data_IF_466408494234
#
_entry.id   IF_466408494234
#
_cell.length_a   1.000
_cell.length_b   1.000
_cell.length_c   1.000
_cell.angle_alpha   90.00
_cell.angle_beta   90.00
_cell.angle_gamma   90.00
#
_symmetry.space_group_name_H-M   'P 1'
#
loop_
_entity.id
_entity.type
_entity.pdbx_description
1 polymer ?
#
# COMPACT_ATOMS: atom_id res chain seq x y z
N UNK A 1 -33.92 -33.09 -10.72
CA UNK A 1 -33.32 -32.03 -11.47
C UNK A 1 -32.21 -31.71 -10.22
N UNK A 2 -30.89 -32.26 -10.72
CA UNK A 2 -29.42 -32.26 -10.36
C UNK A 2 -28.88 -30.85 -10.29
N UNK A 3 -28.46 -31.01 -8.64
CA UNK A 3 -28.29 -30.04 -8.66
C UNK A 3 -26.13 -29.89 -9.36
N UNK A 4 -26.12 -30.06 -10.49
CA UNK A 4 -24.95 -29.66 -10.92
C UNK A 4 -23.86 -29.12 -10.07
N UNK A 5 -23.54 -29.12 -9.22
CA UNK A 5 -21.99 -28.52 -8.32
C UNK A 5 -21.04 -29.09 -9.37
N UNK A 6 -20.48 -28.16 -9.25
CA UNK A 6 -19.17 -28.73 -10.04
C UNK A 6 -18.45 -29.27 -8.83
N UNK A 7 -17.82 -29.77 -9.10
CA UNK A 7 -16.81 -31.05 -8.34
C UNK A 7 -16.20 -29.86 -7.33
N UNK A 8 -15.97 -30.01 -6.18
CA UNK A 8 -15.41 -28.63 -5.23
C UNK A 8 -13.82 -28.55 -5.74
N UNK A 9 -13.26 -29.91 -6.17
CA UNK A 9 -11.53 -29.23 -5.94
C UNK A 9 -11.73 -28.49 -7.55
N UNK A 10 -12.44 -28.70 -8.48
CA UNK A 10 -12.64 -28.05 -9.98
C UNK A 10 -12.92 -26.30 -9.73
N UNK A 11 -14.14 -26.47 -8.39
CA UNK A 11 -14.51 -25.33 -7.93
C UNK A 11 -13.29 -24.13 -7.39
N UNK A 12 -12.70 -24.65 -6.61
CA UNK A 12 -11.77 -24.54 -5.81
C UNK A 12 -10.45 -23.93 -6.98
N UNK A 13 -10.24 -24.32 -8.01
CA UNK A 13 -9.21 -23.60 -8.87
C UNK A 13 -9.66 -23.14 -9.86
N UNK A 14 -10.59 -23.09 -10.22
CA UNK A 14 -11.43 -21.94 -11.01
C UNK A 14 -11.57 -20.51 -9.76
N UNK A 15 -11.81 -20.42 -9.01
CA UNK A 15 -12.25 -19.49 -7.72
C UNK A 15 -11.04 -19.10 -7.58
N UNK A 16 -9.73 -19.93 -7.59
CA UNK A 16 -8.19 -19.01 -7.18
C UNK A 16 -8.09 -18.68 -8.84
N UNK A 17 -8.26 -18.61 -9.86
CA UNK A 17 -8.13 -18.87 -11.37
C UNK A 17 -8.71 -17.05 -12.10
N UNK A 18 -9.49 -16.93 -11.36
CA UNK A 18 -10.44 -15.62 -10.99
C UNK A 18 -9.88 -14.88 -10.00
N UNK A 19 -9.66 -14.95 -8.86
CA UNK A 19 -9.19 -14.35 -7.84
C UNK A 19 -7.90 -13.81 -8.60
N UNK A 20 -6.99 -14.46 -8.84
CA UNK A 20 -5.53 -13.94 -10.04
C UNK A 20 -6.11 -13.35 -10.58
N UNK A 21 -6.73 -13.23 -11.57
CA UNK A 21 -7.04 -12.15 -12.75
C UNK A 21 -7.45 -11.03 -11.93
N UNK A 22 -8.58 -11.16 -11.22
CA UNK A 22 -9.28 -9.88 -10.50
C UNK A 22 -8.08 -9.03 -10.01
N UNK A 23 -7.24 -9.76 -9.05
CA UNK A 23 -6.09 -9.18 -8.25
C UNK A 23 -5.16 -8.34 -9.75
N UNK A 24 -4.55 -9.04 -10.34
CA UNK A 24 -3.86 -8.47 -11.28
C UNK A 24 -4.57 -6.87 -12.37
N UNK A 25 -5.63 -7.09 -12.29
CA UNK A 25 -6.37 -5.96 -13.16
C UNK A 25 -6.84 -4.77 -11.97
N UNK A 26 -6.73 -5.07 -10.80
CA UNK A 26 -7.20 -4.50 -9.84
C UNK A 26 -6.00 -3.77 -9.25
N UNK A 27 -4.63 -4.22 -9.21
CA UNK A 27 -3.37 -3.27 -8.98
C UNK A 27 -2.77 -2.73 -9.73
N UNK A 28 -3.11 -3.33 -11.12
CA UNK A 28 -2.95 -2.99 -12.01
C UNK A 28 -3.72 -1.00 -12.39
N UNK A 29 -4.63 -0.85 -12.35
CA UNK A 29 -5.36 -0.27 -12.11
C UNK A 29 -5.47 0.81 -11.04
N UNK A 30 -4.80 0.33 -9.85
CA UNK A 30 -4.52 1.30 -8.70
C UNK A 30 -3.19 1.94 -8.78
N UNK A 31 -2.23 1.17 -9.65
CA UNK A 31 -1.04 1.68 -9.25
C UNK A 31 -0.85 2.38 -10.80
N UNK A 32 -1.58 2.51 -11.54
CA UNK A 32 -1.35 3.09 -13.11
C UNK A 32 -2.66 4.14 -13.39
N UNK A 33 -4.05 3.94 -12.62
CA UNK A 33 -4.74 4.64 -12.53
C UNK A 33 -5.16 6.22 -11.73
N UNK A 34 -3.89 6.28 -10.94
CA UNK A 34 -3.21 7.36 -10.40
C UNK A 34 -2.75 8.06 -11.43
N UNK A 35 -2.24 8.46 -12.69
CA UNK A 35 -2.08 8.75 -13.53
C UNK A 35 -3.05 9.60 -14.93
N UNK A 36 -3.67 9.18 -14.78
CA UNK A 36 -4.91 9.52 -15.64
C UNK A 36 -5.96 9.80 -14.86
N UNK A 37 -6.03 11.68 -14.57
CA UNK A 37 -6.60 12.15 -13.90
C UNK A 37 -8.72 12.30 -14.40
N UNK A 38 -9.21 11.84 -13.14
CA UNK A 38 -10.29 12.31 -13.17
C UNK A 38 -11.24 11.77 -14.22
N UNK A 39 -12.52 10.97 -14.29
CA UNK A 39 -13.41 10.74 -14.66
C UNK A 39 -14.33 9.85 -15.24
N UNK A 40 -13.15 8.31 -15.09
CA UNK A 40 -14.06 7.16 -15.83
C UNK A 40 -13.83 6.14 -15.01
N UNK A 41 -12.78 6.32 -13.91
CA UNK A 41 -12.06 5.38 -13.17
C UNK A 41 -12.81 4.61 -12.31
N UNK A 42 -13.73 5.18 -11.14
CA UNK A 42 -14.11 5.16 -10.07
C UNK A 42 -15.37 4.19 -10.22
N UNK A 43 -16.10 4.11 -11.19
CA UNK A 43 -16.87 3.11 -11.59
C UNK A 43 -16.25 0.97 -11.82
N UNK A 44 -15.28 0.70 -12.09
CA UNK A 44 -14.58 0.01 -12.55
C UNK A 44 -13.63 -0.12 -11.20
N UNK A 45 -12.80 0.26 -10.77
CA UNK A 45 -12.53 0.14 -9.38
C UNK A 45 -13.12 -0.25 -8.40
N UNK A 46 -14.30 0.20 -8.21
CA UNK A 46 -15.16 0.00 -7.00
C UNK A 46 -15.93 -1.63 -7.27
N UNK A 47 -16.02 -2.24 -8.44
CA UNK A 47 -16.72 -3.58 -8.69
C UNK A 47 -15.39 -4.35 -8.56
N UNK A 48 -14.02 -4.31 -8.97
CA UNK A 48 -13.14 -5.27 -9.19
C UNK A 48 -12.99 -5.05 -7.28
N UNK A 49 -12.83 -4.26 -6.26
CA UNK A 49 -12.38 -4.28 -5.20
C UNK A 49 -13.42 -4.93 -4.67
N UNK A 50 -14.47 -5.00 -4.62
CA UNK A 50 -15.77 -5.36 -4.52
C UNK A 50 -15.88 -6.79 -4.78
N UNK A 51 -15.47 -7.38 -5.81
CA UNK A 51 -15.42 -8.61 -6.36
C UNK A 51 -14.12 -9.03 -5.39
N UNK A 52 -13.47 -8.68 -5.47
CA UNK A 52 -11.83 -9.58 -3.94
C UNK A 52 -12.07 -9.74 -3.24
N UNK A 53 -12.80 -8.87 -2.60
CA UNK A 53 -13.28 -8.81 -0.97
C UNK A 53 -14.13 -9.93 -0.90
N UNK A 54 -14.81 -9.89 -1.68
CA UNK A 54 -16.38 -11.45 -1.85
C UNK A 54 -15.34 -12.68 -2.08
N UNK A 55 -14.31 -12.30 -2.65
CA UNK A 55 -13.56 -13.92 -3.07
C UNK A 55 -12.92 -14.17 -1.86
N UNK A 56 -12.20 -13.08 -1.19
CA UNK A 56 -11.70 -12.96 0.07
C UNK A 56 -12.62 -13.88 1.22
N UNK A 57 -13.48 -13.27 1.34
CA UNK A 57 -14.54 -14.14 2.13
C UNK A 57 -15.19 -15.25 1.68
N UNK A 58 -15.25 -15.77 0.55
CA UNK A 58 -16.09 -17.02 0.45
C UNK A 58 -14.69 -17.92 0.22
N UNK A 59 -13.15 -17.50 0.09
CA UNK A 59 -12.17 -18.79 0.16
C UNK A 59 -12.56 -19.62 1.26
N UNK A 60 -12.01 -20.89 1.32
CA UNK A 60 -12.37 -21.75 2.22
C UNK A 60 -11.05 -21.63 2.75
N UNK A 61 -11.10 -21.45 4.84
CA UNK A 61 -9.93 -20.84 5.39
C UNK A 61 -8.87 -22.22 5.71
N UNK A 62 -8.94 -23.54 4.91
CA UNK A 62 -8.15 -24.37 5.03
C UNK A 62 -7.20 -24.88 3.82
N UNK A 63 -7.54 -23.93 3.01
CA UNK A 63 -6.67 -24.03 1.39
C UNK A 63 -5.59 -23.45 1.62
N UNK A 64 -4.27 -23.99 1.60
CA UNK A 64 -3.26 -23.23 1.27
C UNK A 64 -3.05 -22.41 -0.20
N UNK A 65 -3.17 -20.99 -0.17
CA UNK A 65 -2.97 -20.29 -1.49
C UNK A 65 -1.70 -20.19 -1.89
N UNK A 66 -1.16 -20.15 -3.65
CA UNK A 66 -0.19 -19.78 -4.10
C UNK A 66 0.90 -18.61 -3.31
N UNK A 67 1.86 -18.82 -3.66
CA UNK A 67 3.10 -17.54 -2.43
C UNK A 67 2.51 -16.38 -3.60
N UNK A 68 2.66 -16.82 -4.76
CA UNK A 68 2.54 -15.61 -5.93
C UNK A 68 1.03 -14.63 -5.48
N UNK A 69 0.11 -15.49 -4.94
CA UNK A 69 -1.55 -15.20 -4.69
C UNK A 69 -1.27 -14.12 -3.59
N UNK A 70 -0.52 -14.66 -2.33
CA UNK A 70 -0.51 -14.19 -1.19
C UNK A 70 0.33 -12.48 -0.95
N UNK A 71 1.35 -12.99 -2.21
CA UNK A 71 2.07 -11.34 -2.47
C UNK A 71 1.30 -10.61 -3.39
N UNK A 72 0.16 -11.19 -4.13
CA UNK A 72 -0.49 -9.90 -5.10
C UNK A 72 -1.57 -9.50 -3.87
N UNK A 73 -2.26 -10.42 -2.93
CA UNK A 73 -3.08 -9.62 -2.46
C UNK A 73 -2.59 -8.78 -1.30
N UNK A 74 -1.43 -9.45 -0.10
CA UNK A 74 -0.90 -8.17 0.63
C UNK A 74 -0.69 -6.62 -0.42
N UNK A 75 0.26 -6.95 -2.00
CA UNK A 75 0.75 -6.12 -2.71
C UNK A 75 -0.79 -5.48 -3.05
N UNK A 76 -2.07 -5.89 -3.35
CA UNK A 76 -3.71 -4.83 -3.36
C UNK A 76 -3.51 -4.19 -2.10
N UNK A 77 -3.04 -4.48 -0.90
CA UNK A 77 -3.69 -4.05 0.77
C UNK A 77 -2.52 -3.07 0.50
N UNK A 78 -1.37 -3.22 0.30
CA UNK A 78 -0.49 -1.47 0.39
C UNK A 78 -0.93 -0.63 -0.84
N UNK A 79 -1.40 -1.15 -1.52
CA UNK A 79 -1.58 -0.13 -2.76
C UNK A 79 -3.24 0.23 -2.20
N UNK A 80 -3.73 -0.07 -2.02
CA UNK A 80 -5.03 0.43 -1.51
C UNK A 80 -4.86 1.63 -0.38
N UNK A 81 -4.41 1.06 0.40
CA UNK A 81 -4.01 2.07 1.76
C UNK A 81 -3.12 3.43 1.05
N UNK A 82 -2.02 2.89 0.64
CA UNK A 82 -1.06 4.01 0.14
C UNK A 82 -2.01 4.99 -1.15
N UNK A 83 -2.38 4.50 -1.71
CA UNK A 83 -3.85 5.01 -2.53
C UNK A 83 -4.44 6.00 -1.71
N UNK A 84 -5.09 5.49 -0.94
CA UNK A 84 -6.48 6.11 -0.17
C UNK A 84 -6.27 7.14 0.73
N UNK A 85 -5.05 6.77 1.97
CA UNK A 85 -4.41 7.71 2.77
C UNK A 85 -4.66 8.98 2.50
N UNK A 86 -3.09 8.76 1.14
CA UNK A 86 -2.24 10.30 0.40
C UNK A 86 -3.70 11.38 0.60
N UNK A 87 -5.04 10.23 0.04
CA UNK A 87 -6.13 11.70 -0.30
C UNK A 87 -6.54 12.72 0.74
N UNK A 88 -7.15 11.86 2.24
CA UNK A 88 -6.93 12.63 2.97
C UNK A 88 -6.22 13.33 3.70
N UNK A 89 -5.08 13.24 3.63
CA UNK A 89 -3.56 14.09 4.15
C UNK A 89 -3.57 15.69 3.39
N UNK A 90 -4.07 15.80 2.02
CA UNK A 90 -3.84 16.81 1.58
C UNK A 90 -5.16 17.57 1.78
N UNK A 91 -5.04 18.79 3.03
CA UNK A 91 -5.40 19.75 3.26
C UNK A 91 -4.34 21.16 3.86
N UNK A 92 -3.54 21.62 2.68
CA UNK A 92 -3.32 22.70 2.51
C UNK A 92 -1.83 22.89 1.70
N UNK A 93 -2.60 23.02 0.33
CA UNK A 93 -1.64 23.84 -0.71
C UNK A 93 -2.66 25.54 0.01
N UNK A 94 -1.68 26.43 0.16
CA UNK A 94 -2.39 27.50 0.13
C UNK A 94 -2.89 28.41 -1.61
N UNK A 95 -3.81 28.10 -1.32
CA UNK A 95 -4.09 28.78 -2.82
C UNK A 95 -4.70 30.26 -2.30
N UNK A 96 -3.74 30.94 -2.47
CA UNK A 96 -3.45 32.35 -2.37
C UNK A 96 -4.99 32.66 -3.31
N UNK A 97 -6.38 32.69 -2.40
CA UNK A 97 -7.45 33.60 -2.82
C UNK A 97 -8.74 32.95 -2.49
N UNK A 98 -9.26 33.86 -1.72
CA UNK A 98 -10.66 34.24 -1.68
C UNK A 98 -11.86 32.95 -0.98
N UNK A 99 -12.50 33.85 0.45
CA UNK A 99 -12.93 33.04 1.49
C UNK A 99 -14.11 32.05 0.83
N UNK A 100 -14.43 30.73 1.58
CA UNK A 100 -15.54 30.45 1.51
C UNK A 100 -15.71 29.12 2.33
N UNK A 101 -16.45 29.10 3.80
CA UNK A 101 -17.09 28.11 4.31
C UNK A 101 -17.02 26.58 4.03
N UNK A 102 -16.49 25.59 4.33
CA UNK A 102 -17.38 24.19 4.23
C UNK A 102 -16.71 23.43 5.45
N UNK A 103 -17.77 23.52 7.21
CA UNK A 103 -17.37 23.06 8.04
C UNK A 103 -18.04 21.90 8.46
N UNK A 104 -18.05 20.50 7.73
CA UNK A 104 -18.93 19.56 8.36
C UNK A 104 -18.00 18.29 7.07
N UNK A 105 -17.02 17.10 7.63
CA UNK A 105 -16.98 15.84 7.22
C UNK A 105 -16.00 15.18 8.08
N UNK A 106 -15.46 15.76 9.24
CA UNK A 106 -15.22 14.97 10.45
C UNK A 106 -16.06 14.28 11.89
N UNK A 107 -17.16 12.80 10.98
CA UNK A 107 -17.77 12.72 11.99
C UNK A 107 -18.25 11.35 11.66
N UNK A 108 -17.26 10.52 11.24
CA UNK A 108 -17.68 8.98 10.99
C UNK A 108 -16.66 7.80 11.47
N UNK A 109 -16.03 8.31 12.42
CA UNK A 109 -14.99 7.11 13.13
C UNK A 109 -15.04 7.34 14.29
N UNK A 110 -15.55 7.97 15.03
CA UNK A 110 -15.79 7.75 16.45
C UNK A 110 -16.63 7.18 17.41
N UNK A 111 -17.33 6.46 16.62
CA UNK A 111 -18.68 5.97 17.12
C UNK A 111 -18.85 4.63 17.20
N UNK A 112 -18.13 3.47 17.12
CA UNK A 112 -17.92 2.63 17.51
C UNK A 112 -17.43 2.07 19.11
N UNK A 113 -17.22 3.13 20.09
CA UNK A 113 -16.62 2.66 21.40
C UNK A 113 -17.85 3.98 21.97
N UNK A 114 -18.96 3.90 22.51
CA UNK A 114 -19.18 4.40 23.51
C UNK A 114 -19.62 3.12 24.80
N UNK A 115 -19.25 3.71 25.78
CA UNK A 115 -19.95 3.43 27.40
C UNK A 115 -18.86 3.57 28.18
N UNK A 116 -19.00 4.26 29.13
CA UNK A 116 -18.97 4.87 30.49
C UNK A 116 -17.70 4.99 31.09
N UNK A 117 -16.93 6.17 31.00
CA UNK A 117 -16.74 6.85 32.78
C UNK A 117 -17.45 8.27 32.69
N UNK A 118 -17.45 8.93 34.12
CA UNK A 118 -17.89 10.39 33.78
C UNK A 118 -16.28 11.33 34.02
N UNK A 119 -16.31 12.50 33.97
CA UNK A 119 -16.05 13.35 34.05
C UNK A 119 -14.61 13.83 35.57
N UNK A 120 -13.53 13.77 35.41
CA UNK A 120 -12.83 14.70 35.94
C UNK A 120 -11.25 14.99 34.95
N UNK A 121 -10.62 16.04 35.12
CA UNK A 121 -9.65 16.51 35.18
C UNK A 121 -8.44 16.61 34.33
N UNK A 122 -7.76 17.82 34.21
CA UNK A 122 -6.92 17.74 33.21
C UNK A 122 -5.45 17.22 33.59
N UNK A 123 -5.04 16.69 32.97
CA UNK A 123 -4.00 15.53 32.42
C UNK A 123 -3.11 15.34 31.06
N UNK A 124 -1.65 14.97 31.35
CA UNK A 124 -1.11 15.57 29.81
C UNK A 124 -1.31 14.78 28.67
N UNK A 125 -1.00 15.87 28.00
CA UNK A 125 -0.96 15.78 26.38
C UNK A 125 -0.67 14.42 26.01
N UNK A 126 -1.84 13.40 25.85
CA UNK A 126 -1.09 12.32 25.01
C UNK A 126 -0.53 12.12 23.63
N UNK A 127 0.17 11.46 23.48
CA UNK A 127 1.32 11.46 22.04
C UNK A 127 0.26 10.83 21.21
N UNK A 128 -0.84 11.72 20.71
CA UNK A 128 -1.50 11.43 19.27
C UNK A 128 -1.30 11.76 18.02
N UNK A 129 0.13 11.76 17.53
CA UNK A 129 0.65 12.26 16.26
C UNK A 129 1.40 11.17 15.78
N UNK A 130 0.76 10.33 15.58
CA UNK A 130 1.16 8.69 15.02
C UNK A 130 0.68 9.03 12.98
N UNK A 131 1.48 10.02 12.26
CA UNK A 131 1.13 10.34 11.09
C UNK A 131 0.83 9.17 10.60
N UNK A 132 0.14 9.66 9.24
CA UNK A 132 -0.30 8.32 8.34
C UNK A 132 0.80 7.72 7.49
N UNK A 133 1.78 8.46 6.87
CA UNK A 133 2.82 7.41 6.53
C UNK A 133 3.98 7.02 7.32
N UNK A 134 3.56 6.86 8.41
CA UNK A 134 4.54 6.31 9.38
C UNK A 134 3.75 4.88 9.95
N UNK A 135 2.58 5.11 10.02
CA UNK A 135 1.20 4.10 9.75
C UNK A 135 1.39 2.85 9.13
N UNK A 136 1.92 3.33 7.85
CA UNK A 136 1.74 2.33 6.37
C UNK A 136 3.20 1.66 6.60
N UNK A 137 4.08 1.65 6.94
CA UNK A 137 5.06 0.94 6.98
C UNK A 137 5.20 -0.56 7.27
N UNK A 138 4.63 -0.41 8.78
CA UNK A 138 4.80 -2.22 9.07
C UNK A 138 3.96 -2.69 7.68
N UNK A 139 2.93 -2.22 7.20
CA UNK A 139 2.20 -3.14 6.03
C UNK A 139 3.02 -3.01 5.02
N UNK A 140 3.98 -1.81 4.44
CA UNK A 140 5.17 -2.14 3.37
C UNK A 140 6.10 -3.14 3.57
N UNK A 141 6.95 -3.20 5.23
CA UNK A 141 7.46 -4.13 5.52
C UNK A 141 6.58 -5.76 5.17
N UNK A 142 5.67 -6.21 5.84
CA UNK A 142 4.96 -7.64 5.54
C UNK A 142 5.05 -7.74 4.33
N UNK A 143 4.22 -6.77 3.46
CA UNK A 143 4.47 -6.80 1.25
C UNK A 143 5.72 -7.51 1.31
N UNK A 144 7.63 -6.64 1.73
CA UNK A 144 8.63 -7.31 1.34
C UNK A 144 8.86 -8.65 1.75
N UNK A 145 8.86 -8.71 3.37
CA UNK A 145 8.86 -10.02 3.65
C UNK A 145 7.98 -10.98 3.16
N UNK A 146 6.87 -10.91 2.57
CA UNK A 146 6.50 -12.26 1.68
C UNK A 146 7.24 -12.52 0.36
N UNK A 147 7.37 -11.01 0.31
CA UNK A 147 8.20 -11.40 -1.53
C UNK A 147 9.80 -10.90 -1.12
N UNK A 148 10.24 -11.98 -0.21
CA UNK A 148 11.95 -11.54 0.46
C UNK A 148 12.61 -11.78 -1.02
N UNK A 149 12.27 -13.17 -1.72
CA UNK A 149 12.74 -13.90 -2.60
C UNK A 149 12.93 -12.21 -3.63
N UNK A 150 11.84 -11.86 -4.11
CA UNK A 150 11.68 -11.25 -5.15
C UNK A 150 11.80 -9.94 -5.55
N UNK A 151 12.04 -9.40 -3.94
CA UNK A 151 12.86 -7.64 -3.63
C UNK A 151 14.26 -7.38 -3.85
N UNK A 152 14.35 -6.70 -3.59
CA UNK A 152 16.19 -6.35 -3.40
C UNK A 152 15.45 -5.48 -1.88
N UNK A 153 16.66 -6.17 -1.00
CA UNK A 153 16.82 -5.34 0.20
C UNK A 153 17.37 -3.68 0.50
N UNK A 154 18.16 -3.39 -0.29
CA UNK A 154 18.46 -2.49 -0.87
C UNK A 154 17.44 -1.38 -1.13
N UNK A 155 16.43 -1.36 -1.79
CA UNK A 155 15.41 -0.78 -2.77
C UNK A 155 14.36 -0.96 -0.93
N UNK A 156 13.94 -2.12 -0.49
CA UNK A 156 13.77 -2.13 0.89
C UNK A 156 13.95 -1.09 1.82
N UNK A 157 15.25 -1.09 2.19
CA UNK A 157 15.58 0.05 3.29
C UNK A 157 14.88 1.37 2.55
N UNK A 158 15.50 1.60 1.40
CA UNK A 158 15.71 3.07 0.75
C UNK A 158 14.34 3.69 0.84
N UNK A 159 13.03 2.81 0.62
CA UNK A 159 11.98 3.02 0.58
C UNK A 159 11.37 3.41 2.04
N UNK A 160 11.61 2.22 2.52
CA UNK A 160 11.46 2.33 4.39
C UNK A 160 12.21 4.10 4.70
N UNK A 161 13.10 4.69 4.58
CA UNK A 161 14.24 5.85 5.00
C UNK A 161 13.48 6.49 4.41
N UNK A 162 12.41 6.41 2.89
CA UNK A 162 11.82 7.75 2.81
C UNK A 162 10.73 7.97 3.43
N UNK A 163 9.81 6.95 3.42
CA UNK A 163 8.27 6.90 4.70
C UNK A 163 8.69 7.27 5.75
N UNK A 164 9.82 7.39 6.18
CA UNK A 164 10.55 7.54 7.60
C UNK A 164 10.54 9.05 7.68
N UNK A 165 11.31 8.88 6.73
CA UNK A 165 11.76 10.85 6.68
C UNK A 165 10.68 11.75 6.38
N UNK A 166 9.77 11.53 5.30
CA UNK A 166 8.20 12.24 4.93
C UNK A 166 7.51 12.13 6.04
N UNK A 167 7.62 10.87 6.72
CA UNK A 167 6.55 10.86 8.51
C UNK A 167 6.67 11.96 9.17
N UNK A 168 8.25 12.13 9.53
CA UNK A 168 9.03 12.97 10.25
C UNK A 168 9.02 14.75 10.17
N UNK A 169 8.62 14.31 8.22
CA UNK A 169 8.93 16.04 7.83
C UNK A 169 7.08 16.66 8.28
N UNK A 170 6.00 15.70 8.14
CA UNK A 170 4.48 15.38 8.44
C UNK A 170 4.30 16.29 9.74
N UNK A 171 5.07 15.46 10.59
CA UNK A 171 5.05 15.64 11.93
C UNK A 171 5.97 17.12 12.51
N UNK A 172 6.76 17.51 12.06
CA UNK A 172 7.85 19.17 12.04
C UNK A 172 6.77 19.93 11.41
N UNK A 173 6.02 19.73 10.45
CA UNK A 173 5.19 21.04 9.93
C UNK A 173 3.83 20.93 10.96
N UNK A 174 3.44 20.29 11.41
CA UNK A 174 2.81 19.88 13.03
C UNK A 174 3.26 20.90 13.55
N UNK A 175 3.97 20.34 14.61
CA UNK A 175 4.72 20.93 15.59
C UNK A 175 5.31 22.22 15.80
N UNK A 176 5.08 23.25 14.68
CA UNK A 176 5.53 24.61 13.79
C UNK A 176 7.08 24.20 14.05
N UNK A 177 7.42 23.62 13.44
CA UNK A 177 8.90 23.71 13.44
C UNK A 177 10.00 22.87 14.55
N UNK A 178 9.19 22.22 15.71
CA UNK A 178 10.15 21.32 16.29
C UNK A 178 10.07 20.11 15.71
N UNK A 179 11.51 19.83 16.02
CA UNK A 179 12.08 18.87 15.29
C UNK A 179 11.65 17.63 16.40
N UNK A 180 10.60 16.73 15.82
CA UNK A 180 10.25 16.18 16.69
C UNK A 180 11.36 14.72 16.80
N UNK A 181 10.93 14.04 18.36
CA UNK A 181 12.46 13.46 18.76
C UNK A 181 12.08 11.87 18.14
N UNK A 182 12.93 11.62 17.19
CA UNK A 182 12.34 10.75 16.34
C UNK A 182 12.62 9.68 16.69
N UNK A 183 13.13 9.03 18.56
CA UNK A 183 13.38 8.10 19.07
C UNK A 183 11.86 7.91 19.99
N UNK A 184 11.08 8.56 20.36
CA UNK A 184 9.77 8.61 21.23
C UNK A 184 8.76 8.29 20.45
N UNK A 185 8.74 8.70 20.10
CA UNK A 185 7.22 8.35 18.76
C UNK A 185 7.38 7.33 17.75
N UNK A 186 8.42 6.82 17.55
CA UNK A 186 8.55 6.20 16.56
C UNK A 186 9.00 4.73 16.96
N UNK A 187 9.34 4.42 18.11
CA UNK A 187 9.70 3.13 19.03
C UNK A 187 8.48 1.86 19.60
N UNK A 188 7.49 2.29 19.06
CA UNK A 188 6.42 1.82 20.05
C UNK A 188 6.19 -0.03 18.47
N UNK A 189 6.55 0.17 17.24
CA UNK A 189 6.59 -1.10 16.13
C UNK A 189 7.94 -1.30 16.51
N UNK A 190 7.90 -3.11 16.65
CA UNK A 190 9.32 -3.33 16.21
C UNK A 190 9.22 -4.70 15.50
N UNK A 191 10.10 -5.23 14.76
CA UNK A 191 9.38 -5.97 13.72
C UNK A 191 10.07 -7.46 14.35
N UNK A 192 9.06 -8.50 13.94
CA UNK A 192 9.34 -9.92 14.79
C UNK A 192 9.95 -10.69 14.00
N UNK A 193 10.32 -10.47 12.68
CA UNK A 193 11.47 -11.50 11.68
C UNK A 193 12.81 -10.38 11.73
N UNK A 194 13.72 -11.65 11.60
CA UNK A 194 15.01 -11.30 11.65
C UNK A 194 15.54 -10.79 10.18
N UNK A 195 15.02 -10.40 9.13
CA UNK A 195 15.47 -9.68 8.06
C UNK A 195 14.59 -8.08 8.29
N UNK A 196 13.54 -8.03 8.39
CA UNK A 196 12.80 -6.87 8.85
C UNK A 196 13.41 -6.12 10.22
N UNK A 197 14.21 -6.80 10.88
CA UNK A 197 14.78 -5.99 11.87
C UNK A 197 16.07 -5.42 11.86
N UNK A 198 17.05 -6.42 10.85
CA UNK A 198 18.11 -5.34 9.96
C UNK A 198 17.76 -4.32 9.07
N UNK A 199 16.73 -4.48 7.92
CA UNK A 199 16.68 -3.42 7.63
C UNK A 199 15.57 -1.95 8.20
N UNK A 200 15.31 -2.28 9.53
CA UNK A 200 14.59 -1.47 9.97
C UNK A 200 15.31 -0.36 10.93
N UNK A 201 17.04 -1.02 11.25
CA UNK A 201 17.73 -0.95 11.59
C UNK A 201 18.85 0.05 10.95
N UNK A 202 18.99 -0.87 9.48
CA UNK A 202 19.76 0.07 8.65
C UNK A 202 18.85 1.19 8.12
N UNK A 203 17.22 1.28 7.94
CA UNK A 203 16.94 2.38 7.81
C UNK A 203 16.74 3.59 8.44
N UNK A 204 17.06 3.21 10.13
CA UNK A 204 16.75 3.78 11.18
C UNK A 204 17.95 4.61 10.85
N UNK A 205 19.36 4.10 10.99
CA UNK A 205 20.51 4.82 10.91
C UNK A 205 20.58 5.51 10.00
N UNK A 206 19.67 5.49 8.74
CA UNK A 206 20.15 6.12 7.66
C UNK A 206 19.70 7.37 7.58
N UNK A 207 18.23 7.29 8.45
CA UNK A 207 17.08 8.50 8.39
C UNK A 207 17.87 9.55 9.43
N UNK A 208 18.21 9.17 10.40
CA UNK A 208 19.22 9.76 11.42
C UNK A 208 20.81 9.97 10.72
N UNK A 209 21.29 9.50 10.07
CA UNK A 209 22.50 9.97 9.07
C UNK A 209 22.10 11.10 8.26
N UNK A 210 20.46 11.29 7.68
CA UNK A 210 20.30 12.19 6.75
C UNK A 210 19.92 14.04 7.76
N UNK A 211 19.46 13.50 9.06
CA UNK A 211 19.17 14.34 9.75
C UNK A 211 19.79 15.09 10.54
N UNK A 212 21.29 13.92 10.78
CA UNK A 212 22.67 14.99 11.67
C UNK A 212 22.69 16.08 10.62
N UNK A 213 22.71 17.22 11.33
CA UNK A 213 23.10 18.36 10.76
C UNK A 213 25.10 18.43 10.58
N UNK A 214 25.25 18.75 9.30
CA UNK A 214 26.51 19.11 8.90
C UNK A 214 26.97 20.42 10.05
N UNK A 215 28.30 20.50 10.21
CA UNK A 215 29.12 21.50 11.48
C UNK A 215 28.65 23.14 10.64
N UNK A 216 28.18 23.81 11.27
CA UNK A 216 27.73 25.35 11.07
C UNK A 216 26.03 25.38 10.55
N UNK A 217 24.97 24.54 10.50
CA UNK A 217 23.71 24.78 10.32
C UNK A 217 22.81 24.26 11.27
N UNK A 218 21.96 25.14 11.02
CA UNK A 218 21.13 24.93 12.01
C UNK A 218 19.54 23.55 11.92
N UNK A 219 19.20 22.90 13.33
CA UNK A 219 18.83 21.85 12.75
C UNK A 219 17.71 21.84 12.08
N UNK A 220 16.81 22.93 11.93
CA UNK A 220 15.32 23.15 10.90
C UNK A 220 15.95 23.30 9.83
N UNK A 221 16.94 24.02 9.45
CA UNK A 221 17.23 24.91 8.19
C UNK A 221 17.98 23.61 7.53
N UNK A 222 18.65 23.00 7.81
CA UNK A 222 19.53 21.51 7.21
C UNK A 222 18.26 20.38 7.39
N UNK A 223 17.30 20.12 7.76
CA UNK A 223 16.24 19.01 7.83
C UNK A 223 15.17 19.93 6.70
N UNK A 224 14.86 21.45 6.31
CA UNK A 224 13.87 21.35 5.41
C UNK A 224 14.67 21.64 4.03
N UNK A 225 15.94 21.31 3.84
CA UNK A 225 16.68 21.31 2.74
C UNK A 225 16.41 20.03 2.21
N UNK A 226 16.68 19.20 2.99
CA UNK A 226 16.58 17.68 2.95
C UNK A 226 15.54 16.94 2.62
N UNK A 227 14.28 17.91 3.66
CA UNK A 227 13.18 17.22 3.32
C UNK A 227 12.72 17.50 1.86
N UNK A 228 12.99 19.34 1.11
CA UNK A 228 12.43 19.29 0.14
C UNK A 228 13.42 18.90 -1.43
N UNK A 229 14.27 17.86 -0.61
CA UNK A 229 15.03 17.01 -1.79
C UNK A 229 14.54 15.66 -1.75
N UNK A 230 14.30 15.66 -0.76
CA UNK A 230 12.99 13.98 -0.67
C UNK A 230 11.18 14.34 -0.44
N UNK A 231 11.55 15.47 -1.51
CA UNK A 231 10.01 15.80 -1.64
C UNK A 231 9.04 14.20 -2.04
N UNK A 232 7.33 14.08 -1.94
CA UNK A 232 6.84 13.29 -1.59
C UNK A 232 6.33 12.52 -2.78
N UNK A 233 6.27 13.62 -3.84
CA UNK A 233 6.16 13.51 -4.79
C UNK A 233 7.36 12.12 -5.83
N UNK A 234 8.19 11.94 -5.16
CA UNK A 234 9.39 11.16 -5.66
C UNK A 234 9.33 9.84 -4.45
N UNK A 235 8.64 10.04 -3.00
CA UNK A 235 8.30 9.08 -2.85
C UNK A 235 7.60 7.73 -3.55
N UNK A 236 6.24 8.78 -3.75
CA UNK A 236 5.02 8.44 -4.91
C UNK A 236 5.76 7.42 -6.01
N UNK A 237 6.93 8.26 -6.69
CA UNK A 237 7.41 7.55 -7.24
C UNK A 237 7.81 6.40 -7.41
N UNK A 238 8.75 6.31 -6.40
CA UNK A 238 9.49 5.23 -6.04
C UNK A 238 9.05 3.77 -5.30
N UNK A 239 7.98 4.23 -4.85
CA UNK A 239 6.68 3.44 -4.28
C UNK A 239 6.15 2.50 -5.36
N UNK A 240 5.66 3.69 -6.25
CA UNK A 240 4.67 3.31 -7.70
C UNK A 240 5.70 2.07 -8.22
N UNK A 241 6.90 2.15 -8.81
CA UNK A 241 8.02 1.80 -9.31
C UNK A 241 8.29 0.16 -9.19
N UNK A 242 8.37 0.43 -8.02
CA UNK A 242 8.37 -0.89 -6.75
C UNK A 242 7.23 -1.63 -6.77
N UNK A 243 5.96 -1.68 -6.68
CA UNK A 243 5.07 -2.08 -6.71
C UNK A 243 4.91 -2.80 -8.33
N UNK A 244 5.31 -1.50 -9.28
CA UNK A 244 4.64 -1.92 -10.92
C UNK A 244 6.38 -3.16 -11.02
N UNK A 245 7.61 -3.37 -10.14
CA UNK A 245 8.76 -4.05 -10.93
C UNK A 245 8.13 -4.91 -9.84
N UNK A 246 7.23 -5.43 -8.91
CA UNK A 246 7.01 -6.11 -8.13
C UNK A 246 6.14 -7.01 -8.67
N UNK A 247 5.10 -6.58 -9.70
CA UNK A 247 4.35 -7.74 -10.01
C UNK A 247 4.40 -8.07 -11.33
N UNK A 248 5.43 -7.57 -12.08
CA UNK A 248 6.45 -7.71 -13.02
C UNK A 248 7.07 -9.18 -12.57
N UNK A 249 7.76 -9.19 -11.53
CA UNK A 249 8.33 -10.30 -11.03
C UNK A 249 7.43 -11.94 -10.56
N UNK A 250 6.04 -11.25 -10.46
CA UNK A 250 5.33 -12.50 -10.23
C UNK A 250 4.54 -13.11 -11.46
N UNK A 251 4.15 -14.46 -11.47
CA UNK A 251 3.57 -15.29 -12.40
C UNK A 251 1.93 -14.16 -12.96
N UNK A 252 1.59 -14.18 -13.57
CA UNK A 252 1.04 -13.72 -14.83
C UNK A 252 -0.25 -14.21 -14.77
N UNK A 253 -1.57 -14.38 -14.41
CA UNK A 253 -2.84 -15.00 -14.26
C UNK A 253 -3.34 -15.78 -15.66
N UNK A 254 -3.23 -17.04 -15.94
CA UNK A 254 -3.86 -17.89 -16.74
C UNK A 254 -4.91 -17.30 -17.37
N UNK A 255 -5.88 -16.27 -16.84
CA UNK A 255 -6.98 -15.54 -17.47
C UNK A 255 -6.44 -14.24 -18.52
N UNK A 256 -5.45 -13.30 -17.78
CA UNK A 256 -4.35 -12.57 -18.47
C UNK A 256 -3.90 -13.36 -19.61
N UNK A 257 -2.94 -14.36 -19.72
CA UNK A 257 -2.31 -15.14 -20.39
C UNK A 257 -2.96 -15.38 -21.34
N UNK A 258 -4.32 -15.79 -21.52
CA UNK A 258 -5.72 -15.98 -22.34
C UNK A 258 -6.12 -15.05 -23.18
N UNK A 259 -5.91 -13.81 -22.46
CA UNK A 259 -6.33 -12.29 -23.28
C UNK A 259 -5.23 -12.14 -24.01
N UNK A 260 -4.13 -12.31 -24.07
CA UNK A 260 -2.93 -11.95 -24.44
C UNK A 260 -2.54 -12.77 -25.90
N UNK A 261 -3.37 -13.84 -25.86
CA UNK A 261 -3.14 -15.48 -26.67
C UNK A 261 -2.13 -16.07 -26.77
N UNK A 262 -1.28 -16.55 -25.34
CA UNK A 262 -0.61 -17.14 -24.87
C UNK A 262 -0.16 -17.50 -23.88
N UNK A 263 -1.24 -18.43 -23.51
CA UNK A 263 -0.65 -19.66 -22.03
C UNK A 263 0.43 -20.38 -21.92
N UNK A 264 0.86 -20.26 -20.82
CA UNK A 264 2.04 -21.11 -20.46
C UNK A 264 3.04 -20.73 -21.24
N UNK A 265 3.21 -21.95 -22.15
CA UNK A 265 4.39 -22.14 -23.13
C UNK A 265 3.76 -22.24 -24.20
N UNK A 266 2.82 -22.35 -24.23
CA UNK A 266 2.12 -22.50 -25.74
C UNK A 266 2.26 -20.96 -26.35
N UNK A 267 2.71 -21.22 -28.06
CA UNK A 267 2.63 -20.51 -29.00
C UNK A 267 1.30 -19.85 -29.16
N UNK A 268 1.22 -18.06 -29.52
CA UNK A 268 -0.11 -18.08 -30.20
C UNK A 268 -0.86 -18.95 -31.11
N UNK A 269 -0.20 -19.94 -32.14
CA UNK A 269 -0.92 -20.77 -32.75
C UNK A 269 -1.65 -21.59 -32.11
N UNK A 270 -1.11 -21.82 -31.06
CA UNK A 270 -1.61 -23.63 -29.89
C UNK A 270 -2.79 -22.95 -28.86
N UNK A 271 -2.69 -21.29 -28.99
CA UNK A 271 -3.55 -20.85 -28.10
C UNK A 271 -4.85 -20.74 -28.63
N UNK A 272 -4.25 -20.53 -29.80
CA UNK A 272 -5.67 -20.04 -30.66
C UNK A 272 -6.63 -21.25 -30.85
N UNK A 273 -5.67 -22.58 -30.98
CA UNK A 273 -6.59 -23.56 -31.25
C UNK A 273 -6.93 -24.12 -30.00
N UNK A 274 -6.20 -24.01 -28.74
CA UNK A 274 -7.07 -24.71 -27.46
C UNK A 274 -8.30 -23.80 -27.25
N UNK A 275 -8.35 -22.24 -27.44
CA UNK A 275 -9.83 -21.36 -27.32
C UNK A 275 -10.46 -21.76 -28.31
N UNK A 276 -10.78 -22.21 -29.95
CA UNK A 276 -10.84 -22.98 -30.57
C UNK A 276 -12.17 -23.83 -29.94
N UNK A 277 -11.18 -24.86 -29.57
CA UNK A 277 -11.34 -26.31 -29.17
C UNK A 277 -12.49 -26.50 -27.75
N UNK A 278 -12.45 -25.27 -26.92
CA UNK A 278 -13.11 -25.08 -25.67
C UNK A 278 -13.78 -23.58 -25.66
N UNK A 279 -14.36 -23.32 -27.21
CA UNK A 279 -15.68 -22.82 -27.36
C UNK A 279 -15.57 -21.12 -27.00
N UNK A 280 -13.85 -20.65 -26.84
CA UNK A 280 -13.75 -19.27 -26.96
C UNK A 280 -13.71 -19.27 -28.49
N UNK A 281 -14.50 -18.25 -29.09
CA UNK A 281 -14.27 -16.93 -29.96
C UNK A 281 -13.81 -15.87 -30.07
#
# INVERSE_FOLDING_TARGET
MDTDKADPDTQHDVDLIILDYLLCIGIDALIHGRKMGLGQTESWDNWVLNSIHTFRYTLPPNHTLPQDLLIKLQLLDFADIFSHGHTQFVPYRVSAAGSSSYEGYIQTLSEASTANYGRSAAGPSNPRTNTYLYRIIPEFMKLCAAAEEKVSITRWVDIVTQLMMQAVAEEYHISEGQLPELFDIYLFWKPEDHTQASVWEEATAKCTSHMQTQKGISPGAHFEATSNEQSLSRLENDVTSFLSDLMETLDAPVLVQLERGQIGQLSHAETEQLKSRVGFR
#
